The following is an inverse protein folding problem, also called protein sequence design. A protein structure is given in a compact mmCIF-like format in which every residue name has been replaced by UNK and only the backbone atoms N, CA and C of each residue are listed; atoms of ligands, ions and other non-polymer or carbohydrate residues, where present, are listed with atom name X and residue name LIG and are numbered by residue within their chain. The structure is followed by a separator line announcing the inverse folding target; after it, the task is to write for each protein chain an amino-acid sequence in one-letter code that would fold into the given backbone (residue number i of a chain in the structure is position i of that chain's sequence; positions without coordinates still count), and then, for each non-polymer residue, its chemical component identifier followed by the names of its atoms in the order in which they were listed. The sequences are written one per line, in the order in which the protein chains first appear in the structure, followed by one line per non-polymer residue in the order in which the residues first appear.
data_IF_848077199119
#
_entry.id   IF_848077199119
#
_cell.length_a   1.000
_cell.length_b   1.000
_cell.length_c   1.000
_cell.angle_alpha   90.00
_cell.angle_beta   90.00
_cell.angle_gamma   90.00
#
_symmetry.space_group_name_H-M   'P 1'
#
loop_
_entity.id
_entity.type
_entity.pdbx_description
1 polymer ?
#
# COMPACT_ATOMS: atom_id res chain seq x y z
N UNK A 1 -6.79 15.19 -16.23
CA UNK A 1 -5.32 15.17 -17.06
C UNK A 1 -4.75 13.63 -16.97
N UNK A 2 -5.03 13.06 -15.37
CA UNK A 2 -4.41 11.44 -15.72
C UNK A 2 -4.90 10.62 -16.38
N UNK A 3 -6.21 11.11 -17.24
CA UNK A 3 -7.35 9.82 -17.94
C UNK A 3 -7.11 10.59 -19.65
N UNK A 4 -6.74 11.34 -19.71
CA UNK A 4 -6.27 11.92 -21.07
C UNK A 4 -5.64 11.16 -21.86
N UNK A 5 -5.40 10.14 -22.37
CA UNK A 5 -4.75 9.32 -23.07
C UNK A 5 -3.98 10.36 -24.37
N UNK A 6 -4.97 11.07 -25.05
CA UNK A 6 -4.88 11.62 -26.12
C UNK A 6 -3.33 12.95 -25.84
N UNK A 7 -3.44 13.33 -24.61
CA UNK A 7 -1.79 14.29 -24.69
C UNK A 7 -0.80 13.90 -25.21
N UNK A 8 -0.30 14.48 -25.48
CA UNK A 8 1.67 14.13 -25.68
C UNK A 8 2.61 14.75 -24.12
N UNK A 9 3.14 13.48 -24.04
CA UNK A 9 4.15 13.48 -23.03
C UNK A 9 4.76 14.76 -22.49
N UNK A 10 5.14 15.93 -23.31
CA UNK A 10 5.44 17.03 -23.10
C UNK A 10 4.06 18.12 -22.64
N UNK A 11 3.32 17.70 -23.61
CA UNK A 11 1.95 18.72 -23.18
C UNK A 11 1.23 17.65 -21.35
N UNK A 12 0.98 16.50 -21.30
CA UNK A 12 1.28 15.99 -19.59
C UNK A 12 1.71 16.77 -18.79
N UNK A 13 3.16 16.36 -18.94
CA UNK A 13 4.17 17.48 -17.61
C UNK A 13 3.42 18.53 -17.42
N UNK A 14 3.91 19.70 -18.81
CA UNK A 14 3.43 20.74 -18.44
C UNK A 14 1.84 20.99 -17.87
N UNK A 15 0.80 20.20 -18.01
CA UNK A 15 -0.08 20.50 -17.52
C UNK A 15 -0.06 19.90 -16.06
N UNK A 16 0.36 19.03 -15.88
CA UNK A 16 0.73 18.34 -14.48
C UNK A 16 1.66 19.47 -13.43
N UNK A 17 2.44 20.01 -14.45
CA UNK A 17 3.62 20.60 -13.27
C UNK A 17 2.81 22.01 -13.03
N UNK A 18 1.96 22.76 -14.07
CA UNK A 18 1.27 23.81 -13.78
C UNK A 18 0.15 23.44 -12.64
N UNK A 19 -0.73 22.18 -12.39
CA UNK A 19 -1.58 21.60 -11.35
C UNK A 19 -0.57 21.82 -10.26
N UNK A 20 0.43 21.28 -10.33
CA UNK A 20 1.02 21.25 -8.86
C UNK A 20 1.49 22.47 -8.53
N UNK A 21 1.72 23.75 -9.17
CA UNK A 21 2.05 24.95 -8.86
C UNK A 21 0.78 25.52 -8.30
N UNK A 22 -0.24 25.44 -8.79
CA UNK A 22 -1.69 26.06 -8.45
C UNK A 22 -1.96 25.37 -7.13
N UNK A 23 -2.12 23.66 -6.97
CA UNK A 23 -2.13 23.20 -5.70
C UNK A 23 -1.27 23.36 -4.50
N UNK A 24 -0.32 23.66 -4.66
CA UNK A 24 0.78 24.27 -3.83
C UNK A 24 0.96 25.80 -3.27
N UNK A 25 0.62 26.82 -4.30
CA UNK A 25 -0.04 27.91 -3.61
C UNK A 25 -0.68 27.84 -2.80
N UNK A 26 -1.90 27.31 -2.79
CA UNK A 26 -3.54 26.84 -1.76
C UNK A 26 -3.11 26.03 -0.09
N UNK A 27 -2.58 25.05 -1.01
CA UNK A 27 -2.26 23.66 -0.17
C UNK A 27 -1.45 24.30 1.09
N UNK A 28 -0.18 24.76 0.37
CA UNK A 28 0.72 25.53 0.82
C UNK A 28 0.90 25.98 2.30
N UNK A 29 -0.49 26.93 2.14
CA UNK A 29 -0.61 27.92 3.09
C UNK A 29 -1.60 26.74 4.32
N UNK A 30 -1.98 26.07 3.96
CA UNK A 30 -2.77 25.17 4.85
C UNK A 30 -1.70 24.17 5.55
N UNK A 31 -0.59 23.82 4.86
CA UNK A 31 0.33 22.84 5.56
C UNK A 31 1.14 23.75 6.35
N UNK A 32 1.62 24.50 6.25
CA UNK A 32 2.20 25.61 6.62
C UNK A 32 1.59 25.84 8.35
N UNK A 33 0.33 26.16 8.12
CA UNK A 33 -0.44 26.20 9.23
C UNK A 33 -0.45 25.43 10.26
N UNK A 34 -0.99 24.22 9.63
CA UNK A 34 -0.47 22.99 10.22
C UNK A 34 0.64 22.86 10.96
N UNK A 35 1.54 22.48 10.11
CA UNK A 35 2.67 22.65 10.97
C UNK A 35 3.16 23.45 12.00
N UNK A 36 2.73 24.74 12.08
CA UNK A 36 2.43 25.53 13.44
C UNK A 36 1.99 25.15 14.11
N UNK A 37 0.62 24.91 14.13
CA UNK A 37 -0.34 24.40 15.08
C UNK A 37 -0.04 23.17 15.52
N UNK A 38 0.53 22.30 15.13
CA UNK A 38 1.43 20.16 15.35
C UNK A 38 2.60 21.28 16.46
N UNK A 39 3.51 22.24 15.98
CA UNK A 39 4.75 22.54 16.91
C UNK A 39 3.74 22.89 18.08
N UNK A 40 2.76 23.57 18.15
CA UNK A 40 2.38 24.02 19.35
C UNK A 40 1.84 23.54 19.98
N UNK A 41 1.20 21.63 19.89
CA UNK A 41 0.55 20.76 20.33
C UNK A 41 1.68 19.99 21.06
N UNK A 42 3.24 20.20 20.36
CA UNK A 42 4.30 18.89 20.75
C UNK A 42 4.82 20.30 22.00
N UNK A 43 5.05 20.97 22.11
CA UNK A 43 5.90 22.29 23.03
C UNK A 43 4.53 22.49 24.48
N UNK A 44 3.00 22.07 23.93
CA UNK A 44 2.14 22.09 24.81
C UNK A 44 1.88 20.90 25.77
N UNK A 45 2.36 19.87 25.33
CA UNK A 45 2.42 18.37 25.60
C UNK A 45 3.80 18.54 26.23
N UNK A 46 5.34 19.07 26.13
CA UNK A 46 6.25 19.14 26.74
C UNK A 46 7.10 17.91 25.86
N UNK A 47 6.90 17.76 24.48
CA UNK A 47 7.58 17.08 23.59
C UNK A 47 8.76 18.08 22.49
N UNK A 48 9.96 17.93 22.55
CA UNK A 48 10.84 18.52 21.75
C UNK A 48 10.48 18.65 20.58
N UNK A 49 9.77 18.47 19.29
CA UNK A 49 8.88 18.41 18.27
C UNK A 49 7.61 17.30 18.29
N UNK A 50 7.28 17.67 17.21
CA UNK A 50 6.18 17.18 16.70
C UNK A 50 6.26 15.46 16.38
N UNK A 51 7.57 15.80 15.34
CA UNK A 51 8.00 13.93 15.25
C UNK A 51 7.93 13.33 16.35
N UNK A 52 8.40 13.58 17.20
CA UNK A 52 8.93 12.77 18.56
C UNK A 52 7.38 12.45 19.26
N UNK A 53 6.65 13.90 19.24
CA UNK A 53 5.25 13.41 19.71
C UNK A 53 4.60 12.15 18.93
N UNK A 54 4.49 12.00 17.31
CA UNK A 54 3.35 11.38 16.67
C UNK A 54 4.81 9.79 17.29
N UNK A 55 5.58 9.54 17.20
CA UNK A 55 6.47 8.18 17.70
C UNK A 55 5.76 7.71 19.01
N UNK A 56 5.98 8.38 19.93
CA UNK A 56 5.40 7.68 21.09
C UNK A 56 3.82 8.03 20.85
N UNK A 57 3.01 8.98 20.47
CA UNK A 57 1.61 8.26 20.23
C UNK A 57 1.35 7.35 19.32
N UNK A 58 2.32 6.54 18.71
CA UNK A 58 2.06 5.56 17.90
C UNK A 58 2.70 4.23 18.34
N UNK A 59 2.66 4.64 19.73
CA UNK A 59 3.75 3.18 20.58
C UNK A 59 4.71 2.83 20.10
N UNK A 60 5.28 3.62 19.40
CA UNK A 60 6.50 3.47 18.63
C UNK A 60 7.55 2.90 19.60
N UNK A 61 8.60 1.49 20.19
CA UNK A 61 9.63 1.97 20.86
C UNK A 61 11.15 2.02 20.07
N UNK A 62 11.02 2.74 19.52
CA UNK A 62 12.11 3.30 18.56
C UNK A 62 12.24 4.50 18.31
N UNK A 63 13.39 5.47 18.33
CA UNK A 63 13.09 6.94 18.17
C UNK A 63 13.61 7.29 16.71
N UNK A 64 12.91 8.87 16.74
CA UNK A 64 13.23 9.38 15.36
C UNK A 64 14.98 9.49 14.64
N UNK A 65 15.73 9.48 15.70
CA UNK A 65 17.08 9.34 15.52
C UNK A 65 17.46 8.11 14.61
N UNK A 66 16.68 6.67 15.28
CA UNK A 66 16.87 4.99 14.80
C UNK A 66 16.39 4.94 13.59
N UNK A 67 14.91 5.67 12.99
CA UNK A 67 14.57 5.91 11.75
C UNK A 67 15.54 6.34 10.85
N UNK A 68 16.04 7.32 11.11
CA UNK A 68 17.23 8.38 9.92
C UNK A 68 18.33 7.15 10.00
N UNK A 69 18.65 6.52 11.45
CA UNK A 69 19.99 5.38 11.17
C UNK A 69 19.23 4.69 9.32
N UNK A 70 18.28 4.36 9.39
CA UNK A 70 17.63 3.25 8.56
C UNK A 70 17.36 3.41 7.18
N UNK A 71 17.18 5.55 7.07
CA UNK A 71 16.75 6.08 5.83
C UNK A 71 17.92 6.19 5.30
N UNK A 72 19.38 6.48 5.99
CA UNK A 72 20.63 6.68 5.83
C UNK A 72 21.01 5.43 4.78
N UNK A 73 20.61 4.08 5.50
CA UNK A 73 21.08 3.08 4.98
C UNK A 73 20.17 2.39 3.86
N UNK A 74 19.16 3.12 3.53
CA UNK A 74 18.21 2.68 2.84
C UNK A 74 18.75 3.68 1.52
N UNK A 75 18.94 4.75 1.51
CA UNK A 75 19.28 5.76 0.81
C UNK A 75 20.67 5.14 0.23
N UNK A 76 21.82 4.46 1.06
CA UNK A 76 22.71 3.65 0.06
C UNK A 76 23.35 2.64 0.04
N UNK A 77 21.88 2.12 0.04
CA UNK A 77 21.94 0.45 -0.24
C UNK A 77 21.09 0.21 -1.23
N UNK A 78 19.82 1.02 -0.77
CA UNK A 78 18.32 0.34 -1.69
C UNK A 78 18.19 0.56 -2.67
N UNK A 79 18.27 2.58 -2.50
CA UNK A 79 18.09 3.38 -3.61
C UNK A 79 19.17 2.83 -5.33
N UNK A 80 20.40 2.71 -4.90
CA UNK A 80 21.08 2.42 -6.55
C UNK A 80 19.93 1.15 -6.63
N UNK A 81 19.99 0.08 -5.88
CA UNK A 81 19.55 -1.10 -6.56
C UNK A 81 18.18 -0.94 -7.32
N UNK A 82 17.29 0.14 -6.63
CA UNK A 82 16.30 0.43 -7.33
C UNK A 82 15.91 0.77 -8.78
N UNK A 83 17.18 1.79 -8.78
CA UNK A 83 17.52 2.59 -10.11
C UNK A 83 17.67 1.79 -11.19
N UNK A 84 18.95 0.67 -10.17
CA UNK A 84 19.12 0.06 -12.09
C UNK A 84 18.46 -1.08 -12.69
N UNK A 85 17.29 -1.45 -11.36
CA UNK A 85 16.52 -2.74 -11.56
C UNK A 85 15.76 -2.06 -12.27
N UNK A 86 14.87 -1.08 -11.75
CA UNK A 86 13.83 -0.25 -12.65
C UNK A 86 13.63 0.03 -14.13
N UNK A 87 15.04 0.72 -13.97
CA UNK A 87 15.75 0.52 -15.93
C UNK A 87 14.80 -0.58 -16.62
N UNK A 88 15.58 -1.73 -16.30
CA UNK A 88 15.92 -2.75 -16.97
C UNK A 88 13.86 -4.21 -16.93
N UNK A 89 13.76 -3.27 -16.26
CA UNK A 89 11.88 -4.20 -15.95
C UNK A 89 11.28 -3.29 -16.84
N UNK A 90 10.56 -4.18 -17.98
CA UNK A 90 9.52 -3.95 -18.37
C UNK A 90 8.24 -4.62 -18.62
N UNK A 91 7.39 -3.62 -18.30
CA UNK A 91 5.70 -4.22 -17.90
C UNK A 91 4.55 -3.90 -19.13
N UNK A 92 5.45 -3.66 -20.15
CA UNK A 92 4.25 -3.51 -21.18
C UNK A 92 3.11 -4.59 -21.38
N UNK A 93 3.77 -5.57 -21.38
CA UNK A 93 2.75 -6.42 -21.67
C UNK A 93 1.68 -6.71 -20.75
N UNK A 94 2.22 -6.87 -19.85
CA UNK A 94 1.64 -6.90 -18.19
C UNK A 94 0.45 -5.62 -18.45
N UNK A 95 0.73 -4.52 -18.46
CA UNK A 95 -0.11 -3.28 -18.32
C UNK A 95 -1.17 -3.13 -19.65
N UNK A 96 -0.83 -3.68 -20.55
CA UNK A 96 -1.89 -4.05 -21.69
C UNK A 96 -2.30 -4.74 -21.86
N UNK A 97 -2.39 -5.53 -20.85
CA UNK A 97 -3.33 -7.01 -20.63
C UNK A 97 -4.50 -6.68 -19.94
N UNK A 98 -5.48 -7.16 -19.79
CA UNK A 98 -6.96 -7.47 -19.38
C UNK A 98 -6.83 -8.40 -18.56
N UNK A 99 -7.36 -8.30 -17.57
CA UNK A 99 -7.80 -9.79 -16.47
C UNK A 99 -9.51 -9.90 -15.61
N UNK A 100 -9.81 -10.75 -16.05
CA UNK A 100 -11.20 -11.27 -15.28
C UNK A 100 -11.43 -11.43 -13.90
N UNK A 101 -12.43 -10.25 -13.45
CA UNK A 101 -12.45 -10.20 -11.67
C UNK A 101 -13.02 -12.22 -11.55
N UNK A 102 -13.93 -12.58 -12.13
CA UNK A 102 -14.53 -13.83 -12.18
C UNK A 102 -13.48 -15.20 -12.52
N UNK A 103 -12.15 -15.21 -13.43
CA UNK A 103 -11.45 -15.48 -13.65
C UNK A 103 -10.61 -15.74 -12.42
N UNK A 104 -9.94 -14.70 -11.76
CA UNK A 104 -9.20 -14.73 -10.99
C UNK A 104 -9.95 -15.17 -9.31
N UNK A 105 -11.10 -14.88 -9.12
CA UNK A 105 -11.84 -15.59 -8.13
C UNK A 105 -12.07 -16.71 -7.97
N UNK A 106 -12.08 -17.58 -9.52
CA UNK A 106 -12.47 -19.04 -9.32
C UNK A 106 -11.17 -19.73 -9.15
N UNK A 107 -9.85 -18.73 -9.65
CA UNK A 107 -8.39 -19.74 -9.47
C UNK A 107 -8.48 -19.23 -8.25
N UNK A 108 -8.66 -18.14 -7.04
CA UNK A 108 -8.20 -17.85 -6.03
C UNK A 108 -8.06 -19.40 -4.63
N UNK A 109 -9.50 -20.00 -4.84
CA UNK A 109 -9.26 -21.18 -3.97
C UNK A 109 -8.46 -22.35 -4.08
N UNK A 110 -7.88 -22.79 -5.02
CA UNK A 110 -6.98 -23.53 -5.64
C UNK A 110 -5.31 -23.22 -5.48
N UNK A 111 -5.39 -22.01 -6.09
CA UNK A 111 -3.97 -21.03 -5.40
C UNK A 111 -3.89 -20.52 -3.73
N UNK A 112 -4.58 -20.64 -3.14
CA UNK A 112 -4.68 -21.03 -2.02
C UNK A 112 -4.24 -22.32 -0.78
N UNK A 113 -5.08 -22.98 -1.39
CA UNK A 113 -4.69 -24.21 -1.15
C UNK A 113 -3.28 -25.25 -1.43
N UNK A 114 -3.16 -24.86 -2.72
CA UNK A 114 -1.89 -25.22 -3.27
C UNK A 114 -0.49 -24.33 -1.70
N UNK A 115 -0.60 -22.79 -1.51
CA UNK A 115 0.70 -22.15 -0.88
C UNK A 115 0.24 -23.30 0.95
N UNK A 116 -1.47 -22.98 1.74
CA UNK A 116 -1.64 -23.52 2.40
C UNK A 116 -3.13 -24.01 3.19
N UNK A 117 -3.38 -25.29 3.66
CA UNK A 117 -4.90 -25.43 3.79
C UNK A 117 -4.89 -24.21 4.98
N UNK A 118 -4.54 -23.42 5.37
CA UNK A 118 -4.85 -22.07 6.36
C UNK A 118 -5.39 -20.98 5.51
N UNK A 119 -4.68 -21.12 4.32
CA UNK A 119 -4.99 -20.32 3.38
C UNK A 119 -6.45 -20.71 2.79
N UNK A 120 -6.23 -21.74 2.27
CA UNK A 120 -7.54 -22.20 2.11
C UNK A 120 -8.83 -21.82 2.94
N UNK A 121 -8.54 -21.78 3.84
CA UNK A 121 -9.69 -21.83 4.98
C UNK A 121 -10.09 -20.28 4.88
N UNK A 122 -9.30 -19.42 5.09
CA UNK A 122 -9.38 -18.59 4.92
C UNK A 122 -10.00 -17.47 3.37
N UNK A 123 -9.70 -18.37 2.90
CA UNK A 123 -10.54 -17.59 1.47
C UNK A 123 -11.88 -18.47 1.25
N UNK A 124 -12.04 -19.44 1.85
CA UNK A 124 -13.16 -20.14 1.86
C UNK A 124 -14.43 -19.62 2.65
N UNK A 125 -13.69 -19.09 3.86
CA UNK A 125 -14.73 -18.33 4.76
C UNK A 125 -15.18 -17.22 4.09
N UNK A 126 -14.20 -16.56 3.41
CA UNK A 126 -14.37 -15.03 3.12
C UNK A 126 -15.23 -14.70 1.94
N UNK A 127 -15.35 -16.05 0.81
CA UNK A 127 -16.35 -16.45 -0.61
C UNK A 127 -17.59 -16.83 -0.39
N UNK A 128 -17.40 -17.73 0.93
CA UNK A 128 -19.08 -18.37 1.35
C UNK A 128 -19.79 -17.61 2.09
N UNK A 129 -19.12 -16.84 2.78
CA UNK A 129 -20.30 -15.22 3.16
C UNK A 129 -20.21 -14.20 2.73
N UNK A 130 -19.91 -13.92 0.95
CA UNK A 130 -19.81 -12.99 0.52
C UNK A 130 -18.97 -11.51 0.93
N UNK A 131 -17.93 -11.64 2.14
CA UNK A 131 -17.30 -11.05 2.55
C UNK A 131 -16.36 -9.91 1.95
N UNK A 132 -16.52 -9.72 0.69
CA UNK A 132 -15.87 -9.01 -0.47
C UNK A 132 -16.72 -8.16 -1.54
N UNK A 133 -16.64 -7.24 -1.68
CA UNK A 133 -17.17 -6.60 -3.03
C UNK A 133 -16.11 -5.40 -4.14
N UNK A 134 -15.60 -6.37 -4.89
CA UNK A 134 -14.82 -5.54 -5.71
C UNK A 134 -15.26 -5.61 -7.12
N UNK A 135 -16.51 -5.40 -7.29
CA UNK A 135 -17.04 -4.86 -8.49
C UNK A 135 -16.68 -3.66 -9.07
N UNK A 136 -16.74 -3.37 -10.48
CA UNK A 136 -16.17 -2.33 -11.07
C UNK A 136 -17.92 -1.29 -10.46
N UNK A 137 -17.40 -0.10 -10.45
CA UNK A 137 -18.16 0.83 -10.07
C UNK A 137 -17.87 2.16 -10.15
N UNK A 138 -18.66 3.29 -11.30
CA UNK A 138 -18.46 4.50 -11.20
C UNK A 138 -18.35 5.41 -9.95
N UNK A 139 -18.93 4.81 -8.07
CA UNK A 139 -18.54 5.48 -7.30
C UNK A 139 -17.63 5.04 -6.49
N UNK A 140 -17.09 4.10 -6.48
CA UNK A 140 -15.75 3.81 -6.18
C UNK A 140 -14.50 4.06 -6.52
N UNK A 141 -13.79 4.94 -5.78
CA UNK A 141 -12.08 4.55 -5.55
C UNK A 141 -11.58 3.49 -6.36
N UNK A 142 -10.66 4.15 -7.35
CA UNK A 142 -9.82 3.23 -8.24
C UNK A 142 -8.80 2.23 -7.31
N UNK A 143 -9.01 1.54 -5.91
CA UNK A 143 -8.53 1.06 -5.06
C UNK A 143 -8.82 0.39 -4.30
N UNK A 144 -8.08 -0.45 -3.33
CA UNK A 144 -8.59 -1.51 -2.24
C UNK A 144 -8.41 -1.53 -0.93
N UNK A 145 -9.34 -1.66 -0.06
CA UNK A 145 -8.80 -1.66 0.90
C UNK A 145 -9.69 -2.89 2.29
N UNK A 146 -9.28 -2.98 3.12
CA UNK A 146 -9.68 -4.39 4.16
C UNK A 146 -10.02 -3.73 5.78
N UNK A 147 -11.35 -3.99 6.23
CA UNK A 147 -11.74 -3.16 7.49
C UNK A 147 -11.98 -4.51 8.11
N UNK A 148 -12.28 -4.43 9.42
CA UNK A 148 -13.03 -5.43 10.09
C UNK A 148 -14.04 -5.07 10.69
N UNK A 149 -15.50 -5.47 10.47
CA UNK A 149 -17.20 -5.35 10.49
C UNK A 149 -17.19 -5.44 12.20
N UNK A 150 -17.20 -4.78 12.88
CA UNK A 150 -17.40 -5.09 14.59
C UNK A 150 -18.80 -6.28 14.63
N UNK A 151 -19.49 -5.74 14.25
CA UNK A 151 -21.05 -6.29 14.41
C UNK A 151 -21.29 -7.75 13.79
N UNK A 152 -20.88 -7.65 12.76
CA UNK A 152 -20.42 -9.14 12.20
C UNK A 152 -19.27 -9.74 12.81
N UNK A 153 -18.64 -9.58 13.20
CA UNK A 153 -17.26 -10.34 13.84
C UNK A 153 -16.44 -10.46 12.36
N UNK A 154 -16.39 -9.71 11.22
CA UNK A 154 -15.68 -10.73 10.44
C UNK A 154 -15.02 -9.79 9.45
N UNK A 155 -13.55 -9.71 8.79
CA UNK A 155 -13.04 -8.97 7.83
C UNK A 155 -13.85 -8.98 6.72
N UNK A 156 -13.78 -7.44 6.23
CA UNK A 156 -14.24 -7.68 4.85
C UNK A 156 -13.41 -6.81 3.82
N UNK A 157 -13.53 -7.30 2.62
CA UNK A 157 -12.30 -6.26 1.37
C UNK A 157 -13.58 -5.53 0.57
N UNK A 158 -13.03 -4.47 0.25
CA UNK A 158 -13.72 -3.48 -0.56
C UNK A 158 -12.68 -2.98 -1.49
N UNK A 159 -12.87 -3.56 -2.88
CA UNK A 159 -11.94 -3.03 -3.82
C UNK A 159 -12.83 -2.70 -5.23
N UNK A 160 -12.42 -1.97 -6.15
CA UNK A 160 -12.65 -1.79 -7.70
C UNK A 160 -11.72 -2.46 -8.68
N UNK A 161 -12.51 -3.27 -9.11
CA UNK A 161 -11.97 -3.88 -10.13
C UNK A 161 -11.98 -3.57 -11.49
N UNK A 162 -10.91 -2.87 -11.76
CA UNK A 162 -10.55 -2.26 -13.53
C UNK A 162 -10.14 -2.92 -14.48
N UNK A 163 -9.65 -4.48 -14.26
CA UNK A 163 -9.24 -5.31 -15.00
C UNK A 163 -7.39 -5.08 -15.83
N UNK A 164 -7.16 -4.22 -14.07
CA UNK A 164 -5.62 -3.91 -14.59
C UNK A 164 -4.48 -5.39 -14.13
N UNK A 165 -3.47 -5.59 -14.36
CA UNK A 165 -2.75 -6.64 -13.25
C UNK A 165 -2.52 -5.52 -11.62
N UNK A 166 -2.81 -4.75 -11.57
CA UNK A 166 -2.48 -4.07 -10.00
C UNK A 166 -3.83 -4.47 -9.58
N UNK A 167 -5.36 -4.59 -10.17
CA UNK A 167 -6.57 -5.21 -9.15
C UNK A 167 -6.05 -6.83 -8.42
N UNK A 168 -5.10 -7.38 -9.27
CA UNK A 168 -4.77 -8.99 -8.91
C UNK A 168 -4.14 -8.75 -7.56
N UNK A 169 -2.64 -7.83 -7.65
CA UNK A 169 -1.82 -7.56 -6.78
C UNK A 169 -2.50 -6.67 -5.40
N UNK A 170 -3.50 -5.62 -5.88
CA UNK A 170 -4.43 -5.21 -4.77
C UNK A 170 -5.31 -6.24 -3.76
N UNK A 171 -5.72 -7.18 -4.50
CA UNK A 171 -6.59 -8.02 -4.32
C UNK A 171 -5.78 -9.47 -3.66
N UNK A 172 -4.48 -9.30 -3.61
CA UNK A 172 -3.31 -10.69 -2.89
C UNK A 172 -3.00 -9.38 -1.46
N UNK A 173 -3.03 -8.17 -1.67
CA UNK A 173 -2.53 -7.08 -0.54
C UNK A 173 -3.13 -7.25 0.37
N UNK A 174 -4.89 -7.29 0.18
CA UNK A 174 -6.03 -6.94 0.79
C UNK A 174 -6.33 -8.31 1.44
N UNK A 175 -5.53 -9.53 0.88
CA UNK A 175 -5.90 -11.02 1.64
C UNK A 175 -5.37 -11.29 2.70
N UNK A 176 -3.98 -10.02 2.55
CA UNK A 176 -3.03 -10.39 3.69
C UNK A 176 -3.33 -9.61 4.85
N UNK A 177 -4.28 -8.74 5.13
CA UNK A 177 -5.03 -8.00 5.83
C UNK A 177 -6.65 -8.64 6.27
N UNK A 178 -7.21 -9.25 5.68
CA UNK A 178 -8.02 -10.07 5.79
C UNK A 178 -7.75 -11.41 6.79
N UNK A 179 -6.86 -11.86 6.18
CA UNK A 179 -6.02 -13.21 6.94
C UNK A 179 -5.60 -12.98 8.47
N UNK A 180 -5.30 -11.55 8.54
CA UNK A 180 -4.68 -10.78 9.91
C UNK A 180 -6.02 -10.88 10.72
N UNK A 181 -7.04 -10.31 10.18
CA UNK A 181 -8.42 -9.94 11.02
C UNK A 181 -9.16 -10.75 11.31
N UNK A 182 -9.21 -12.09 10.26
CA UNK A 182 -9.46 -13.44 10.29
C UNK A 182 -8.85 -13.80 11.61
N UNK A 183 -7.45 -14.21 11.82
CA UNK A 183 -6.96 -14.84 12.97
C UNK A 183 -6.97 -14.09 14.21
N UNK A 184 -6.74 -12.81 14.12
CA UNK A 184 -6.88 -11.54 15.23
C UNK A 184 -8.28 -11.61 15.89
N UNK A 185 -9.70 -11.68 15.23
CA UNK A 185 -11.05 -11.58 15.50
C UNK A 185 -11.60 -13.17 16.46
N UNK A 186 -10.79 -14.21 16.22
CA UNK A 186 -10.52 -15.21 16.47
C UNK A 186 -10.66 -15.79 17.97
N UNK A 187 -9.03 -14.43 18.41
CA UNK A 187 -8.49 -14.93 19.68
C UNK A 187 -9.15 -13.67 20.54
N UNK A 188 -10.14 -12.83 19.85
CA UNK A 188 -10.42 -11.62 21.09
C UNK A 188 -10.06 -10.03 20.74
N UNK A 189 -8.73 -10.06 20.48
CA UNK A 189 -7.89 -9.20 19.85
C UNK A 189 -8.54 -8.30 18.55
N UNK A 190 -9.41 -7.54 19.32
CA UNK A 190 -9.73 -6.28 18.94
C UNK A 190 -7.99 -5.39 18.35
N UNK A 191 -7.83 -5.43 17.38
CA UNK A 191 -5.89 -4.76 17.45
C UNK A 191 -6.43 -3.39 17.44
N UNK A 192 -5.47 -2.75 18.77
CA UNK A 192 -4.88 -1.35 18.56
C UNK A 192 -3.81 -2.21 17.32
N UNK A 193 -4.06 -2.11 16.33
CA UNK A 193 -2.80 -2.23 15.05
C UNK A 193 -1.86 -1.15 15.46
N UNK A 194 -0.75 -1.94 15.80
CA UNK A 194 0.34 -1.08 15.29
C UNK A 194 0.79 -0.91 14.18
N UNK A 195 0.28 0.29 13.50
CA UNK A 195 0.86 0.69 12.16
C UNK A 195 1.67 0.44 11.28
N UNK A 196 3.23 0.31 12.35
CA UNK A 196 4.58 -0.26 11.71
C UNK A 196 4.09 -1.49 11.44
N UNK A 197 3.30 -2.21 11.86
CA UNK A 197 3.17 -3.77 11.67
C UNK A 197 2.18 -4.40 10.89
N UNK A 198 1.15 -2.99 10.72
CA UNK A 198 -0.30 -3.76 9.53
C UNK A 198 0.11 -3.77 8.05
N UNK A 199 1.21 -4.00 7.77
CA UNK A 199 1.42 -3.58 6.31
C UNK A 199 2.27 -5.03 6.18
N UNK A 200 2.92 -5.78 7.16
CA UNK A 200 3.83 -7.01 7.04
C UNK A 200 2.64 -8.25 6.34
N UNK A 201 1.79 -8.02 7.04
CA UNK A 201 1.10 -9.72 6.74
C UNK A 201 0.48 -9.19 5.14
N UNK A 202 0.27 -8.17 4.65
CA UNK A 202 -0.25 -7.81 3.15
C UNK A 202 1.23 -7.61 1.97
N UNK A 203 2.11 -7.04 2.36
CA UNK A 203 3.32 -7.25 1.82
C UNK A 203 3.99 -8.37 1.33
N UNK A 204 4.20 -9.26 3.08
CA UNK A 204 4.73 -10.26 2.97
C UNK A 204 3.60 -11.51 2.45
N UNK A 205 2.36 -11.82 1.86
CA UNK A 205 1.05 -13.05 1.34
C UNK A 205 1.75 -12.49 0.13
N UNK A 206 1.39 -11.25 -0.38
CA UNK A 206 1.88 -10.76 -1.77
C UNK A 206 3.40 -11.92 -2.24
N UNK A 207 4.61 -11.70 -1.86
CA UNK A 207 5.88 -12.43 -2.31
C UNK A 207 5.31 -13.78 -1.40
N UNK A 208 4.73 -14.34 -0.94
CA UNK A 208 4.66 -15.50 -0.09
C UNK A 208 3.68 -16.49 -1.80
N UNK A 209 3.29 -15.56 -2.10
CA UNK A 209 2.41 -16.17 -3.26
C UNK A 209 2.96 -15.81 -4.64
N UNK A 210 4.10 -15.87 -4.79
CA UNK A 210 4.87 -16.02 -6.10
C UNK A 210 4.58 -17.19 -6.91
N UNK A 211 5.00 -18.42 -6.07
CA UNK A 211 4.88 -19.45 -6.77
C UNK A 211 3.36 -19.91 -7.37
N UNK A 212 2.67 -19.15 -7.12
CA UNK A 212 0.97 -19.11 -7.48
C UNK A 212 0.54 -18.27 -8.94
N UNK A 213 1.85 -17.20 -9.01
CA UNK A 213 1.39 -16.52 -9.62
C UNK A 213 1.05 -16.82 -11.65
N UNK A 214 1.49 -18.06 -11.75
CA UNK A 214 1.46 -18.60 -12.83
C UNK A 214 -0.06 -18.60 -13.34
N UNK A 215 -0.23 -19.35 -11.95
CA UNK A 215 -2.35 -19.47 -11.92
C UNK A 215 -2.74 -17.82 -12.15
N UNK A 216 -2.77 -16.65 -12.15
CA UNK A 216 -3.46 -15.87 -11.71
C UNK A 216 -2.82 -14.78 -13.13
N UNK A 217 -1.07 -14.55 -13.32
CA UNK A 217 -0.66 -13.62 -14.69
C UNK A 217 -0.70 -14.68 -15.72
N UNK A 218 -0.74 -15.76 -15.77
CA UNK A 218 -0.44 -16.83 -16.91
C UNK A 218 1.14 -16.52 -17.44
N UNK A 219 1.03 -16.34 -18.64
CA UNK A 219 2.60 -16.25 -19.08
C UNK A 219 3.26 -15.09 -18.92
N UNK A 220 2.61 -13.93 -18.22
CA UNK A 220 3.21 -13.02 -17.68
C UNK A 220 3.42 -13.30 -15.95
N UNK A 221 3.66 -14.04 -15.79
CA UNK A 221 3.63 -14.10 -13.92
C UNK A 221 5.09 -13.79 -13.98
N UNK A 222 6.10 -13.67 -14.35
CA UNK A 222 7.53 -13.43 -14.40
C UNK A 222 7.55 -11.99 -14.37
N UNK A 223 6.94 -10.91 -15.43
CA UNK A 223 6.45 -9.63 -15.19
C UNK A 223 6.16 -9.48 -14.12
N UNK A 224 4.82 -10.17 -13.65
CA UNK A 224 4.11 -9.89 -12.77
C UNK A 224 5.07 -9.36 -10.87
N UNK A 225 5.97 -10.67 -11.11
CA UNK A 225 6.71 -10.69 -10.39
C UNK A 225 7.98 -9.78 -9.90
N UNK A 226 8.24 -9.44 -11.43
CA UNK A 226 9.42 -8.36 -11.53
C UNK A 226 8.59 -6.73 -10.95
N UNK A 227 7.48 -6.61 -11.76
CA UNK A 227 6.60 -5.46 -10.98
C UNK A 227 6.47 -5.44 -9.64
N UNK A 228 5.99 -6.17 -9.01
CA UNK A 228 5.87 -6.67 -7.38
C UNK A 228 6.74 -6.27 -6.43
N UNK A 229 8.52 -6.84 -6.94
CA UNK A 229 9.54 -6.38 -6.65
C UNK A 229 10.18 -5.43 -6.55
N UNK A 230 9.97 -4.79 -7.03
CA UNK A 230 9.91 -2.81 -7.82
C UNK A 230 8.81 -2.46 -6.79
N UNK A 231 7.25 -2.69 -6.56
CA UNK A 231 6.51 -2.08 -5.82
C UNK A 231 7.09 -2.03 -4.54
N UNK A 232 7.57 -2.88 -3.94
CA UNK A 232 8.22 -3.34 -2.71
C UNK A 232 9.36 -2.34 -2.47
N UNK A 233 10.23 -2.62 -3.11
CA UNK A 233 11.26 -2.21 -2.76
C UNK A 233 11.05 -0.02 -2.96
N UNK A 234 9.87 0.23 -3.83
CA UNK A 234 9.44 1.83 -4.17
C UNK A 234 8.91 2.08 -2.98
N UNK A 235 7.95 0.97 -2.01
CA UNK A 235 7.54 1.35 -0.92
C UNK A 235 8.10 1.69 -0.09
N UNK A 236 9.37 0.83 0.40
CA UNK A 236 10.32 0.94 1.35
C UNK A 236 11.23 2.69 1.11
N UNK A 237 11.26 2.62 -0.10
CA UNK A 237 11.86 4.23 -0.59
C UNK A 237 10.99 5.17 0.00
N UNK A 238 9.92 4.88 -0.49
CA UNK A 238 8.46 5.95 -0.48
C UNK A 238 8.39 6.43 1.00
N UNK A 239 8.48 5.26 2.02
CA UNK A 239 7.76 5.35 3.14
C UNK A 239 9.27 5.83 4.07
N UNK A 240 10.24 5.84 3.83
CA UNK A 240 11.68 6.65 4.40
C UNK A 240 11.81 7.94 3.91
N UNK A 241 11.36 8.33 2.67
CA UNK A 241 11.28 9.71 2.36
C UNK A 241 10.44 10.42 2.67
N UNK A 242 9.06 10.08 3.24
CA UNK A 242 7.82 10.74 3.75
C UNK A 242 8.37 10.77 4.84
N UNK A 243 8.96 9.82 5.85
CA UNK A 243 9.07 10.13 7.45
C UNK A 243 10.08 10.91 7.81
N UNK A 244 10.84 10.64 6.77
CA UNK A 244 12.09 11.97 6.82
C UNK A 244 11.71 13.30 6.49
N UNK A 245 10.94 13.68 5.38
CA UNK A 245 10.81 14.71 5.44
C UNK A 245 9.77 15.53 6.43
N UNK A 246 8.85 14.36 7.11
CA UNK A 246 8.07 14.93 8.36
C UNK A 246 9.22 15.30 9.46
N UNK A 247 10.20 14.69 9.45
CA UNK A 247 11.09 15.24 10.87
C UNK A 247 12.01 16.75 10.32
N UNK A 248 11.96 16.17 8.89
CA UNK A 248 12.90 17.84 8.84
C UNK A 248 11.63 18.72 9.03
N UNK A 249 11.01 18.52 8.96
CA UNK A 249 9.69 19.87 8.72
C UNK A 249 9.36 20.41 10.01
N UNK A 250 9.37 19.10 10.83
CA UNK A 250 9.02 19.93 12.36
C UNK A 250 10.04 20.13 13.13
N UNK A 251 11.51 19.59 12.61
CA UNK A 251 12.87 20.00 13.23
C UNK A 251 13.26 21.29 12.95
N UNK A 252 12.36 22.19 11.63
CA UNK A 252 12.99 23.28 11.33
C UNK A 252 11.38 24.30 10.77
N UNK A 253 10.27 24.31 11.64
CA UNK A 253 9.33 24.46 11.98
C UNK A 253 9.07 26.36 11.06
#
# INVERSE_FOLDING_TARGET
IQSDMSLSNDEYYRLYDAYNLALNKDAGEIFRKQIAIRTEIAKALQYPDYATYCYDNFGRDYSPTDARALHAAVKKYITPIFIEVNKKVDTSDLDATTFDEKTFLDMLPASANAFSPASYQVVMYMMQNQLYDVSDSAVKMDSGFTTYISDYHAPFIFSKWTGSADDIATMLHELGHYTNYYYNAAVGNSTGENLDLAEVDSQALVLLLFDQYENFYGKLADEARSATLIDAMFSLLSGCMEDEFQQDVYETP
#
